data_IF_229040249604
#
_entry.id   IF_229040249604
#
_cell.length_a   1.000
_cell.length_b   1.000
_cell.length_c   1.000
_cell.angle_alpha   90.00
_cell.angle_beta   90.00
_cell.angle_gamma   90.00
#
_symmetry.space_group_name_H-M   'P 1'
#
loop_
_entity.id
_entity.type
_entity.pdbx_description
1 polymer ?
#
# COMPACT_ATOMS: atom_id res chain seq x y z
N UNK A 1 -0.20 -17.98 -11.70
CA UNK A 1 -0.24 -17.15 -11.15
C UNK A 1 1.61 -16.51 -10.76
N UNK A 2 2.18 -15.23 -11.60
CA UNK A 2 3.55 -14.99 -11.25
C UNK A 2 3.23 -14.36 -9.78
N UNK A 3 3.92 -15.08 -8.68
CA UNK A 3 3.75 -14.04 -7.43
C UNK A 3 5.49 -13.80 -6.94
N UNK A 4 6.26 -12.94 -6.02
CA UNK A 4 7.14 -13.07 -5.78
C UNK A 4 7.49 -14.21 -4.65
N UNK A 5 8.52 -15.04 -4.94
CA UNK A 5 9.15 -16.17 -3.92
C UNK A 5 9.47 -15.92 -2.79
N UNK A 6 9.68 -14.77 -2.36
CA UNK A 6 10.17 -14.28 -1.02
C UNK A 6 9.21 -14.93 0.19
N UNK A 7 8.23 -14.90 0.03
CA UNK A 7 7.02 -15.09 1.14
C UNK A 7 7.58 -16.57 1.33
N UNK A 8 7.84 -17.81 0.74
CA UNK A 8 8.40 -18.96 0.51
C UNK A 8 9.99 -19.33 1.14
N UNK A 9 10.75 -18.32 1.19
CA UNK A 9 12.01 -18.25 1.45
C UNK A 9 11.65 -17.86 3.26
N UNK A 10 12.02 -19.18 3.89
CA UNK A 10 12.31 -19.00 5.51
C UNK A 10 13.33 -18.30 5.91
N UNK A 11 14.74 -18.45 5.26
CA UNK A 11 15.25 -17.67 5.57
C UNK A 11 15.77 -16.04 5.32
N UNK A 12 15.56 -15.29 6.40
CA UNK A 12 15.52 -13.73 6.36
C UNK A 12 16.50 -12.85 5.58
N UNK A 13 18.40 -13.30 6.14
CA UNK A 13 19.33 -13.32 5.17
C UNK A 13 19.43 -13.44 3.93
N UNK A 14 18.89 -14.25 3.83
CA UNK A 14 18.90 -14.89 1.99
C UNK A 14 17.61 -14.10 1.31
N UNK A 15 16.57 -13.55 1.84
CA UNK A 15 15.51 -12.82 1.02
C UNK A 15 15.68 -11.32 1.77
N UNK A 16 16.86 -11.12 2.80
CA UNK A 16 17.55 -9.67 2.07
C UNK A 16 18.62 -9.48 1.11
N UNK A 17 19.48 -10.35 0.71
CA UNK A 17 20.24 -10.36 -0.27
C UNK A 17 19.63 -10.44 -1.60
N UNK A 18 18.49 -11.14 -1.55
CA UNK A 18 17.77 -11.20 -3.08
C UNK A 18 16.97 -10.26 -3.42
N UNK A 19 16.64 -9.20 -2.53
CA UNK A 19 15.81 -7.98 -2.23
C UNK A 19 16.74 -6.73 -2.85
N UNK A 20 18.22 -6.98 -2.46
CA UNK A 20 19.28 -6.23 -2.40
C UNK A 20 19.84 -6.44 -4.03
N UNK A 21 19.68 -7.76 -4.74
CA UNK A 21 20.24 -8.01 -5.92
C UNK A 21 19.54 -7.76 -7.26
N UNK A 22 17.79 -7.72 -6.56
CA UNK A 22 17.18 -7.31 -7.96
C UNK A 22 15.99 -6.03 -7.30
N UNK A 23 16.27 -5.14 -7.95
CA UNK A 23 15.44 -4.30 -7.84
C UNK A 23 13.85 -4.14 -8.06
N UNK A 24 13.65 -5.55 -8.95
CA UNK A 24 12.08 -5.98 -9.55
C UNK A 24 11.44 -6.80 -8.02
N UNK A 25 12.73 -7.27 -7.55
CA UNK A 25 12.05 -8.12 -5.86
C UNK A 25 12.32 -6.99 -5.29
N UNK A 26 12.59 -6.27 -4.72
CA UNK A 26 12.95 -5.19 -4.00
C UNK A 26 11.57 -4.75 -3.84
N UNK A 27 10.92 -3.83 -5.52
CA UNK A 27 9.91 -3.21 -5.50
C UNK A 27 8.44 -4.30 -5.53
N UNK A 28 8.66 -5.18 -5.80
CA UNK A 28 7.47 -6.34 -5.38
C UNK A 28 7.14 -6.62 -4.04
N UNK A 29 8.30 -6.47 -3.26
CA UNK A 29 7.91 -6.77 -1.66
C UNK A 29 8.25 -5.36 -1.08
N UNK A 30 9.61 -5.05 -0.37
CA UNK A 30 10.12 -3.51 -0.19
C UNK A 30 11.27 -3.58 -0.35
N UNK A 31 11.95 -2.55 -1.00
CA UNK A 31 13.35 -2.43 -1.05
C UNK A 31 13.82 -2.23 0.02
N UNK A 32 15.37 -2.48 0.44
CA UNK A 32 16.51 -1.84 1.04
C UNK A 32 16.59 -0.18 1.21
N UNK A 33 16.54 0.56 2.03
CA UNK A 33 16.65 2.19 1.38
C UNK A 33 18.11 2.56 0.34
N UNK A 34 18.62 1.65 0.30
CA UNK A 34 19.55 1.85 -0.45
C UNK A 34 19.10 1.49 -1.97
N UNK A 35 18.20 0.35 -2.28
CA UNK A 35 17.56 0.28 -3.55
C UNK A 35 16.18 0.48 -3.88
N UNK A 36 16.20 2.02 -2.60
CA UNK A 36 14.53 2.52 -2.89
C UNK A 36 14.69 3.09 -4.35
N UNK A 37 15.39 3.77 -4.82
CA UNK A 37 15.41 4.59 -5.96
C UNK A 37 15.37 3.84 -7.41
N UNK A 38 16.12 3.23 -7.23
CA UNK A 38 16.29 1.72 -8.50
C UNK A 38 15.04 0.96 -8.16
N UNK A 39 14.03 0.59 -7.45
CA UNK A 39 12.80 0.30 -7.62
C UNK A 39 11.95 1.54 -7.69
N UNK A 40 11.99 2.64 -7.70
CA UNK A 40 11.09 4.00 -8.42
C UNK A 40 11.48 4.01 -9.68
N UNK A 41 12.87 3.80 -10.12
CA UNK A 41 13.56 4.00 -11.56
C UNK A 41 12.47 2.64 -12.34
N UNK A 42 12.91 1.46 -12.09
CA UNK A 42 12.54 0.30 -12.49
C UNK A 42 10.71 0.60 -12.87
N UNK A 43 9.77 1.00 -11.80
CA UNK A 43 8.77 0.88 -12.29
C UNK A 43 8.47 2.21 -12.89
N UNK A 44 8.85 3.02 -12.89
CA UNK A 44 7.98 4.53 -13.82
C UNK A 44 8.99 4.42 -15.21
N UNK A 45 10.24 4.02 -15.89
CA UNK A 45 10.84 3.79 -16.62
C UNK A 45 10.82 2.16 -17.54
N UNK A 46 10.28 1.75 -16.78
CA UNK A 46 10.25 0.00 -17.46
C UNK A 46 8.60 -0.35 -17.10
N UNK A 47 8.14 -0.52 -16.29
CA UNK A 47 6.70 -1.07 -15.63
C UNK A 47 5.70 -0.41 -15.66
N UNK A 48 5.35 0.56 -16.19
CA UNK A 48 4.58 1.72 -15.98
C UNK A 48 4.39 1.88 -17.64
N UNK A 49 5.76 1.56 -18.61
CA UNK A 49 5.65 1.97 -19.84
C UNK A 49 4.82 0.58 -20.58
N UNK A 50 4.56 -0.76 -19.84
CA UNK A 50 4.09 -1.63 -20.35
C UNK A 50 2.84 -2.40 -19.97
N UNK A 51 1.84 -2.13 -20.15
CA UNK A 51 0.66 -2.89 -19.91
C UNK A 51 0.45 -4.66 -19.02
N UNK A 52 1.55 -4.82 -19.25
CA UNK A 52 1.81 -5.92 -18.68
C UNK A 52 2.81 -5.45 -17.25
N UNK A 53 3.57 -4.66 -17.03
CA UNK A 53 3.89 -4.08 -15.77
C UNK A 53 2.89 -3.49 -14.99
N UNK A 54 2.04 -2.86 -15.60
CA UNK A 54 0.99 -2.50 -15.35
C UNK A 54 0.04 -3.62 -14.21
N UNK A 55 -0.22 -4.91 -14.90
CA UNK A 55 -0.82 -5.78 -14.58
C UNK A 55 -0.34 -6.56 -13.51
N UNK A 56 1.29 -6.77 -13.42
CA UNK A 56 1.87 -7.19 -12.59
C UNK A 56 2.13 -6.62 -11.04
N UNK A 57 1.83 -4.94 -11.11
CA UNK A 57 2.04 -4.24 -9.93
C UNK A 57 0.33 -4.12 -9.65
N UNK A 58 -0.80 -4.12 -10.33
CA UNK A 58 -2.04 -4.52 -9.94
C UNK A 58 -1.93 -5.76 -9.33
N UNK A 59 -1.68 -7.19 -9.71
CA UNK A 59 -1.61 -8.33 -9.07
C UNK A 59 -1.16 -8.20 -7.90
N UNK A 60 -0.08 -8.00 -7.53
CA UNK A 60 0.92 -7.85 -6.29
C UNK A 60 0.67 -7.13 -5.27
N UNK A 61 0.46 -5.50 -5.67
CA UNK A 61 -0.31 -4.60 -4.50
C UNK A 61 -1.20 -4.83 -4.33
N UNK A 62 -2.77 -5.46 -4.60
CA UNK A 62 -3.73 -5.32 -4.40
C UNK A 62 -3.29 -6.63 -3.31
N UNK A 63 -2.85 -7.07 -2.59
CA UNK A 63 -2.57 -8.44 -1.31
C UNK A 63 -2.60 -7.11 -0.26
N UNK A 64 -3.23 -7.61 0.79
CA UNK A 64 -3.11 -6.99 1.92
C UNK A 64 -1.56 -7.01 2.82
N UNK A 65 -1.07 -6.27 2.55
CA UNK A 65 0.75 -6.48 2.74
C UNK A 65 0.57 -7.17 3.91
N UNK A 66 1.85 -8.05 4.19
CA UNK A 66 2.57 -9.02 5.06
C UNK A 66 2.96 -7.81 5.86
N UNK A 67 3.63 -7.26 5.97
CA UNK A 67 4.42 -6.36 7.36
C UNK A 67 4.32 -5.20 6.94
N UNK A 68 4.70 -4.32 8.27
CA UNK A 68 5.04 -3.16 8.83
C UNK A 68 5.59 -2.24 6.82
N UNK A 69 6.62 -2.75 7.06
CA UNK A 69 7.96 -2.21 6.14
C UNK A 69 7.50 -2.22 4.58
N UNK A 70 6.54 -3.43 4.05
CA UNK A 70 5.52 -3.44 2.78
C UNK A 70 4.89 -2.10 3.00
N UNK A 71 3.83 -2.51 3.87
CA UNK A 71 2.57 -1.47 3.74
C UNK A 71 2.73 0.02 3.58
N UNK A 72 3.89 0.57 4.50
CA UNK A 72 4.63 1.57 4.06
C UNK A 72 5.40 2.10 2.88
N UNK A 73 5.54 1.46 1.99
CA UNK A 73 6.68 1.06 0.78
C UNK A 73 5.32 1.55 -0.10
N UNK A 74 4.74 0.23 0.01
CA UNK A 74 3.44 0.16 -1.43
C UNK A 74 2.57 1.66 -0.73
N UNK A 75 2.11 2.38 -0.17
CA UNK A 75 0.91 2.85 0.50
C UNK A 75 2.40 4.29 -0.16
N UNK A 76 3.11 4.53 0.16
CA UNK A 76 4.13 5.43 -0.07
C UNK A 76 4.04 5.90 -2.02
N UNK A 77 4.01 4.81 -2.38
CA UNK A 77 4.40 4.52 -3.79
C UNK A 77 2.98 4.63 -4.44
N UNK A 78 2.07 4.04 -4.14
CA UNK A 78 0.84 4.67 -4.39
C UNK A 78 0.21 6.14 -4.51
N UNK A 79 0.76 6.55 -3.49
CA UNK A 79 0.51 8.18 -2.92
C UNK A 79 0.92 8.75 -4.21
N UNK A 80 2.31 8.74 -4.55
CA UNK A 80 2.84 9.25 -5.43
C UNK A 80 2.74 8.97 -6.48
N UNK A 81 2.43 7.66 -7.17
CA UNK A 81 1.61 7.28 -8.52
C UNK A 81 0.36 8.01 -8.68
N UNK A 82 -0.69 8.59 -7.30
CA UNK A 82 -2.41 8.77 -7.54
C UNK A 82 -2.17 9.94 -8.80
N UNK A 83 -1.41 10.91 -8.81
CA UNK A 83 -1.63 12.07 -9.67
C UNK A 83 -1.12 11.70 -11.11
N UNK A 84 -0.59 11.37 -11.59
CA UNK A 84 -0.12 10.81 -12.92
C UNK A 84 -0.59 9.43 -13.35
N UNK A 85 -0.62 8.87 -12.14
CA UNK A 85 -1.10 7.31 -12.53
C UNK A 85 -2.33 6.91 -11.97
N UNK A 86 -3.13 7.75 -11.89
CA UNK A 86 -4.52 7.68 -11.08
C UNK A 86 -5.33 6.02 -11.56
N UNK A 87 -5.75 5.98 -12.75
CA UNK A 87 -6.44 4.69 -13.34
C UNK A 87 -5.35 3.23 -12.54
N UNK A 88 -3.96 3.38 -12.18
CA UNK A 88 -3.46 2.24 -11.88
C UNK A 88 -4.06 1.63 -10.52
N UNK A 89 -3.73 3.69 -9.79
CA UNK A 89 -3.60 2.85 -8.42
C UNK A 89 -5.35 3.01 -7.96
N UNK A 90 -6.29 3.11 -8.91
CA UNK A 90 -7.79 3.04 -8.58
C UNK A 90 -7.76 1.39 -9.25
N UNK A 91 -6.78 0.60 -9.89
CA UNK A 91 -7.17 -0.67 -10.70
C UNK A 91 -6.47 -1.22 -8.97
N UNK A 92 -5.38 -0.97 -9.15
CA UNK A 92 -4.85 -1.73 -7.23
C UNK A 92 -5.67 -1.68 -6.46
N UNK A 93 -6.78 -1.20 -5.75
CA UNK A 93 -7.70 -0.90 -5.03
C UNK A 93 -8.99 -1.11 -5.08
N UNK A 94 -9.56 -1.15 -6.64
CA UNK A 94 -10.69 -2.28 -6.83
C UNK A 94 -10.34 -3.52 -6.51
N UNK A 95 -9.40 -4.07 -7.04
CA UNK A 95 -8.70 -5.38 -7.48
C UNK A 95 -8.62 -6.06 -5.41
N UNK A 96 -7.74 -4.83 -4.91
CA UNK A 96 -7.73 -4.87 -3.54
C UNK A 96 -9.37 -5.79 -2.59
N UNK A 97 -10.29 -4.93 -3.15
CA UNK A 97 -11.39 -4.63 -2.34
C UNK A 97 -12.08 -5.94 -2.84
N UNK A 98 -12.16 -6.76 -4.74
CA UNK A 98 -12.83 -7.17 -4.88
C UNK A 98 -12.37 -9.02 -4.76
N UNK A 99 -10.84 -8.82 -4.16
CA UNK A 99 -10.32 -10.05 -4.24
C UNK A 99 -9.72 -10.27 -3.05
N UNK A 100 -9.30 -9.36 -1.73
CA UNK A 100 -8.69 -9.33 -0.33
C UNK A 100 -9.56 -8.44 0.57
N UNK A 101 -10.36 -8.46 0.22
CA UNK A 101 -11.09 -7.64 0.99
C UNK A 101 -11.05 -8.24 2.47
N UNK A 102 -11.42 -8.86 2.85
CA UNK A 102 -11.39 -9.62 4.66
C UNK A 102 -10.21 -9.38 5.04
N UNK A 103 -8.99 -10.04 4.07
CA UNK A 103 -7.14 -9.63 4.60
C UNK A 103 -6.96 -8.03 5.01
N UNK A 104 -7.50 -7.73 3.96
CA UNK A 104 -7.19 -5.79 4.26
C UNK A 104 -8.43 -5.48 5.64
N UNK A 105 -9.44 -6.02 5.66
CA UNK A 105 -10.40 -5.26 6.96
C UNK A 105 -10.06 -6.19 8.24
N UNK A 106 -9.21 -7.21 8.10
CA UNK A 106 -8.46 -7.37 9.29
C UNK A 106 -7.48 -6.79 9.63
N UNK A 107 -6.56 -6.15 8.98
CA UNK A 107 -5.62 -5.72 8.95
C UNK A 107 -5.84 -4.46 9.40
N UNK A 108 -7.14 -3.51 9.20
CA UNK A 108 -7.63 -2.48 9.64
C UNK A 108 -8.38 -2.78 10.69
N UNK A 109 -9.12 -3.80 10.87
CA UNK A 109 -9.54 -3.68 12.59
C UNK A 109 -8.71 -4.24 13.60
N UNK A 110 -7.32 -5.02 13.30
CA UNK A 110 -6.27 -4.67 14.38
C UNK A 110 -5.73 -3.76 14.43
N UNK A 111 -5.45 -2.81 13.22
CA UNK A 111 -4.47 -1.30 13.50
C UNK A 111 -5.85 -0.91 14.62
N UNK A 112 -6.80 -0.21 14.42
CA UNK A 112 -8.09 0.52 15.30
C UNK A 112 -8.14 -0.22 16.54
N UNK A 113 -8.10 -1.41 16.63
CA UNK A 113 -7.87 -1.85 18.24
C UNK A 113 -6.26 -1.26 18.94
N UNK A 114 -5.15 -1.05 18.09
CA UNK A 114 -4.35 -0.52 18.82
C UNK A 114 -4.53 0.93 18.60
N UNK A 115 -5.56 1.97 18.50
CA UNK A 115 -5.89 3.05 18.78
C UNK A 115 -6.63 3.45 19.93
N UNK A 116 -6.75 2.37 20.73
CA UNK A 116 -7.40 2.56 21.79
C UNK A 116 -6.68 3.34 22.71
N UNK A 117 -6.86 4.01 23.98
CA UNK A 117 -5.46 4.81 24.68
C UNK A 117 -4.77 4.41 25.51
N UNK A 118 -3.92 4.05 25.59
CA UNK A 118 -3.31 5.01 24.99
C UNK A 118 -2.76 4.72 23.63
N UNK A 119 -3.19 5.47 22.19
CA UNK A 119 -3.10 5.04 21.27
C UNK A 119 -1.20 4.60 20.79
N UNK A 120 -1.43 3.17 20.36
CA UNK A 120 -0.65 2.70 19.43
C UNK A 120 -0.30 3.57 18.13
N UNK A 121 0.35 4.62 17.89
CA UNK A 121 0.50 5.10 16.42
C UNK A 121 1.31 4.23 15.44
N UNK A 122 2.72 3.78 16.14
CA UNK A 122 3.37 2.87 15.57
C UNK A 122 3.06 1.58 14.82
N UNK A 123 2.01 1.01 15.15
CA UNK A 123 1.21 -0.38 14.50
C UNK A 123 0.26 0.19 13.74
N UNK A 124 -0.48 1.21 14.09
CA UNK A 124 -1.39 1.79 13.52
C UNK A 124 -0.82 2.62 11.78
N UNK A 125 -0.04 3.63 11.66
CA UNK A 125 0.79 4.10 10.55
C UNK A 125 0.23 3.01 9.71
N UNK A 126 1.94 1.89 9.53
CA UNK A 126 1.62 1.43 8.18
C UNK A 126 0.60 1.11 7.38
N UNK A 127 -0.62 0.50 8.21
CA UNK A 127 -2.25 0.10 7.72
C UNK A 127 -2.57 1.50 6.71
N UNK A 128 -2.84 2.51 7.44
CA UNK A 128 -3.23 3.88 7.54
C UNK A 128 -2.39 4.61 6.08
N UNK A 129 -1.01 4.20 6.35
CA UNK A 129 -0.04 4.23 4.86
C UNK A 129 -0.80 4.17 3.78
N UNK A 130 -0.74 2.57 3.83
CA UNK A 130 -1.17 1.68 2.79
C UNK A 130 -2.46 2.39 1.72
N UNK A 131 -3.74 2.92 2.96
CA UNK A 131 -5.11 3.28 2.35
C UNK A 131 -5.01 4.73 2.19
N UNK A 132 -3.64 5.83 2.14
CA UNK A 132 -3.45 7.45 1.79
C UNK A 132 -3.91 7.61 0.64
N UNK A 133 -3.64 7.07 -0.16
CA UNK A 133 -3.60 7.43 -1.77
C UNK A 133 -5.01 7.43 -2.33
N UNK A 134 -5.93 6.25 -1.53
CA UNK A 134 -7.62 6.01 -2.03
C UNK A 134 -7.73 7.34 -1.04
N UNK A 135 -7.78 7.72 0.48
CA UNK A 135 -8.02 8.56 0.94
C UNK A 135 -8.36 9.65 0.55
N UNK A 136 -7.13 10.54 0.02
CA UNK A 136 -6.72 11.55 -0.98
C UNK A 136 -7.93 11.73 -2.54
N UNK A 137 -7.72 10.47 -2.94
CA UNK A 137 -8.18 10.25 -4.25
C UNK A 137 -10.30 10.86 -3.88
N UNK A 138 -10.82 10.02 -2.88
CA UNK A 138 -11.78 10.16 -2.42
C UNK A 138 -11.96 11.32 -1.78
N UNK A 139 -11.90 12.13 -1.82
CA UNK A 139 -11.79 13.98 -1.45
C UNK A 139 -11.67 13.96 -2.73
N UNK A 140 -10.99 14.24 -3.51
CA UNK A 140 -10.70 14.97 -4.66
C UNK A 140 -11.36 14.31 -5.86
N UNK A 141 -11.35 12.91 -6.23
CA UNK A 141 -12.30 12.04 -7.50
C UNK A 141 -13.43 11.18 -6.88
N UNK A 142 -13.66 11.89 -6.11
CA UNK A 142 -15.23 11.04 -5.63
C UNK A 142 -16.48 10.63 -6.47
N UNK A 143 -16.47 11.14 -7.50
CA UNK A 143 -17.17 10.31 -8.89
C UNK A 143 -16.51 9.68 -9.78
N UNK A 144 -15.25 9.60 -9.94
CA UNK A 144 -14.56 8.58 -10.33
C UNK A 144 -14.11 7.07 -9.62
N UNK A 145 -14.32 7.61 -8.12
CA UNK A 145 -14.03 6.15 -7.51
C UNK A 145 -15.63 5.57 -7.71
N UNK A 146 -16.68 6.36 -7.48
CA UNK A 146 -18.41 5.91 -7.80
C UNK A 146 -18.44 5.42 -8.81
N UNK A 147 -17.87 5.33 -10.12
CA UNK A 147 -17.86 4.65 -11.54
C UNK A 147 -17.30 3.31 -11.40
N UNK A 148 -16.53 3.27 -10.59
CA UNK A 148 -15.67 1.43 -10.76
C UNK A 148 -16.58 0.24 -9.71
N UNK A 149 -17.61 -0.17 -10.27
CA UNK A 149 -18.08 -1.32 -9.95
C UNK A 149 -17.41 -2.34 -8.83
N UNK A 150 -16.04 -2.47 -8.78
CA UNK A 150 -15.48 -3.37 -7.47
C UNK A 150 -15.42 -2.17 -6.35
N UNK A 151 -15.03 -1.27 -6.30
CA UNK A 151 -14.86 -0.11 -5.14
C UNK A 151 -16.54 -0.05 -4.52
N UNK A 152 -16.96 -0.91 -3.96
CA UNK A 152 -18.23 -1.18 -2.96
C UNK A 152 -17.61 0.25 -1.43
N UNK A 153 -18.28 -0.34 -0.37
CA UNK A 153 -18.67 0.70 0.53
C UNK A 153 -17.13 0.12 1.44
N UNK A 154 -17.12 -1.14 1.49
CA UNK A 154 -15.41 -1.04 2.32
C UNK A 154 -14.41 -0.24 2.54
N UNK A 155 -13.57 -0.08 1.38
CA UNK A 155 -12.92 1.18 1.90
C UNK A 155 -12.85 2.22 2.40
N UNK A 156 -14.56 2.84 3.04
CA UNK A 156 -14.27 3.38 3.94
C UNK A 156 -14.28 2.94 5.34
N UNK A 157 -13.89 1.71 5.41
CA UNK A 157 -13.13 1.81 6.96
C UNK A 157 -11.61 1.80 6.64
N UNK A 158 -10.71 1.49 5.34
CA UNK A 158 -10.02 2.32 5.58
C UNK A 158 -9.43 3.61 5.23
N UNK A 159 -10.10 4.23 4.46
CA UNK A 159 -10.19 5.85 4.54
C UNK A 159 -10.48 6.64 6.20
N UNK A 160 -11.40 5.68 6.98
CA UNK A 160 -11.53 6.36 7.92
C UNK A 160 -10.42 6.17 9.07
N UNK A 161 -9.55 5.11 8.68
CA UNK A 161 -8.27 4.57 9.47
C UNK A 161 -7.34 5.53 9.03
N UNK A 162 -6.91 6.25 7.89
CA UNK A 162 -5.87 6.80 7.59
C UNK A 162 -6.47 8.30 8.05
N UNK A 163 -7.51 8.84 8.17
CA UNK A 163 -8.21 10.04 8.83
C UNK A 163 -7.70 10.00 10.51
N UNK A 164 -8.19 9.08 10.85
CA UNK A 164 -7.92 9.03 12.29
C UNK A 164 -6.31 8.81 12.97
N UNK A 165 -5.04 8.27 12.16
CA UNK A 165 -4.33 8.46 12.40
C UNK A 165 -3.38 9.56 12.04
N UNK A 166 -3.95 10.49 10.88
CA UNK A 166 -3.63 11.82 10.93
C UNK A 166 -4.07 12.83 11.86
N UNK A 167 -5.34 12.67 11.85
CA UNK A 167 -6.05 13.49 13.37
C UNK A 167 -4.92 13.45 14.85
N UNK A 168 -4.68 12.41 15.21
CA UNK A 168 -3.76 11.95 16.35
C UNK A 168 -2.62 12.30 16.35
N UNK A 169 -1.68 11.84 15.09
CA UNK A 169 -0.26 12.73 14.76
C UNK A 169 -0.38 14.32 14.65
N UNK A 170 -1.28 14.43 14.20
CA UNK A 170 -1.47 16.52 14.32
C UNK A 170 -1.62 16.67 15.92
N UNK A 171 -2.41 15.86 16.00
CA UNK A 171 -2.67 16.30 18.04
C UNK A 171 -1.77 16.18 19.28
N UNK A 172 -0.99 14.98 18.60
CA UNK A 172 0.39 14.85 19.67
C UNK A 172 1.55 15.36 18.98
N UNK A 173 1.63 15.99 17.80
CA UNK A 173 2.67 17.22 17.67
C UNK A 173 2.76 18.43 18.09
N UNK A 174 1.59 18.63 18.38
CA UNK A 174 1.49 20.26 19.18
C UNK A 174 2.05 20.23 20.52
N UNK A 175 2.60 19.18 21.39
CA UNK A 175 3.30 19.23 22.62
C UNK A 175 4.78 19.28 22.51
N UNK A 176 5.27 20.51 21.83
CA UNK A 176 6.62 20.26 21.51
C UNK A 176 7.01 21.97 21.63
#
# INVERSE_FOLDING_TARGET
MVAPALPHIGDPALAGRLRAASPLTGLLDRPDPVGETNAELLLEDVLLTHPQGRRLITAVYCEAPASPAQALWRGRLLDQLRMSERELVIDVYEAALLRHTEAHLSLIRRARIGLTAPPDLSAARPVACWWSALARLERSHRRLLRSRSGIGTAYLAGVRLYRQVERLEASGGSAV
#
